data_IF_725763362686
#
_entry.id   IF_725763362686
#
_cell.length_a   1.000
_cell.length_b   1.000
_cell.length_c   1.000
_cell.angle_alpha   90.00
_cell.angle_beta   90.00
_cell.angle_gamma   90.00
#
_symmetry.space_group_name_H-M   'P 1'
#
loop_
_entity.id
_entity.type
_entity.pdbx_description
1 polymer ?
#
# COMPACT_ATOMS: atom_id res chain seq x y z
N UNK A 1 -10.48 -3.40 -9.21
CA UNK A 1 -10.02 -2.26 -8.54
C UNK A 1 -8.23 -2.82 -8.36
N UNK A 2 -7.82 -2.18 -8.19
CA UNK A 2 -6.28 -2.41 -8.27
C UNK A 2 -5.63 -1.24 -7.17
N UNK A 3 -5.02 -1.72 -6.42
CA UNK A 3 -4.79 -0.91 -5.39
C UNK A 3 -2.50 -1.23 -5.00
N UNK A 4 -2.05 0.30 -5.17
CA UNK A 4 -0.49 -0.34 -4.82
C UNK A 4 -0.28 0.25 -3.56
N UNK A 5 1.32 -0.37 -2.96
CA UNK A 5 1.54 0.47 -1.55
C UNK A 5 0.33 0.73 -0.30
N UNK A 6 0.27 2.54 -0.29
CA UNK A 6 -0.97 2.33 0.91
C UNK A 6 -2.07 2.58 0.36
N UNK A 7 -2.22 2.80 -1.08
CA UNK A 7 -3.95 2.20 -2.29
C UNK A 7 -3.97 0.89 -2.59
N UNK A 8 -2.73 -0.23 -1.71
CA UNK A 8 -3.64 -1.55 -1.86
C UNK A 8 -3.89 -1.48 0.07
N UNK A 9 -3.73 -1.03 0.40
CA UNK A 9 -4.38 -1.23 2.55
C UNK A 9 -5.72 -0.73 2.26
N UNK A 10 -5.74 0.96 1.56
CA UNK A 10 -7.11 1.32 1.03
C UNK A 10 -8.00 0.25 0.49
N UNK A 11 -7.92 -0.25 -0.80
CA UNK A 11 -8.01 -1.26 -1.23
C UNK A 11 -8.81 -2.80 -0.34
N UNK A 12 -7.67 -3.30 0.50
CA UNK A 12 -8.09 -3.88 1.16
C UNK A 12 -9.09 -3.82 2.01
N UNK A 13 -9.07 -2.43 2.89
CA UNK A 13 -10.28 -2.19 4.01
C UNK A 13 -11.47 -1.99 3.18
N UNK A 14 -11.26 -1.33 1.86
CA UNK A 14 -12.73 -1.21 1.25
C UNK A 14 -13.60 -2.56 1.14
N UNK A 15 -12.69 -3.87 0.84
CA UNK A 15 -13.28 -5.23 0.07
C UNK A 15 -13.61 -6.12 1.61
N UNK A 16 -13.12 -5.55 2.64
CA UNK A 16 -13.68 -6.33 4.13
C UNK A 16 -15.11 -5.62 4.92
N UNK A 17 -14.91 -4.33 3.86
CA UNK A 17 -16.30 -3.27 4.53
C UNK A 17 -17.23 -3.61 3.42
N UNK A 18 -17.42 -4.16 2.20
CA UNK A 18 -18.02 -3.91 0.99
C UNK A 18 -17.03 -5.43 -0.07
N UNK A 19 -17.52 -6.34 0.25
CA UNK A 19 -17.30 -7.63 -0.17
C UNK A 19 -17.85 -8.02 -1.55
N UNK A 20 -18.87 -7.38 -2.00
CA UNK A 20 -19.43 -7.53 -3.24
C UNK A 20 -19.83 -5.91 -4.00
N UNK A 21 -18.70 -5.49 -3.83
CA UNK A 21 -18.97 -4.06 -4.36
C UNK A 21 -18.19 -4.07 -5.62
N UNK A 22 -16.89 -4.80 -5.61
CA UNK A 22 -16.33 -5.04 -7.27
C UNK A 22 -16.26 -6.38 -7.26
N UNK A 23 -15.78 -6.48 -8.71
CA UNK A 23 -15.88 -8.24 -9.44
C UNK A 23 -14.41 -9.15 -9.07
N UNK A 24 -13.65 -7.63 -9.16
CA UNK A 24 -12.25 -8.50 -9.14
C UNK A 24 -10.98 -7.44 -8.57
N UNK A 25 -10.02 -7.97 -7.87
CA UNK A 25 -9.16 -7.13 -6.90
C UNK A 25 -8.11 -7.20 -7.35
N UNK A 26 -6.61 -6.53 -7.02
CA UNK A 26 -5.37 -6.68 -6.93
C UNK A 26 -4.81 -5.82 -5.95
N UNK A 27 -4.39 -6.28 -5.13
CA UNK A 27 -3.31 -5.18 -4.11
C UNK A 27 -2.01 -5.70 -4.41
N UNK A 28 -0.96 -5.06 -4.23
CA UNK A 28 0.33 -4.72 -4.36
C UNK A 28 0.81 -4.05 -3.58
N UNK A 29 2.50 -4.55 -3.31
CA UNK A 29 2.40 -4.68 -2.02
C UNK A 29 2.06 -3.78 -0.49
N UNK A 30 2.00 -4.32 0.73
CA UNK A 30 1.20 -3.69 1.97
C UNK A 30 0.04 -3.92 2.39
N UNK A 31 -0.27 -5.40 2.89
CA UNK A 31 -0.80 -6.09 3.92
C UNK A 31 -0.60 -6.52 5.08
N UNK A 32 -0.93 -7.44 5.67
CA UNK A 32 -0.40 -7.71 7.13
C UNK A 32 -0.07 -8.95 6.55
N UNK A 33 1.10 -9.45 7.58
CA UNK A 33 1.50 -8.71 9.01
C UNK A 33 1.71 -7.54 8.73
N UNK A 34 0.86 -6.82 9.34
CA UNK A 34 1.78 -5.04 9.63
C UNK A 34 3.03 -4.97 10.67
N UNK A 35 2.98 -6.18 11.73
CA UNK A 35 4.38 -6.00 12.93
C UNK A 35 5.59 -6.34 12.48
N UNK A 36 5.15 -7.49 11.37
CA UNK A 36 6.93 -6.96 10.55
C UNK A 36 6.96 -6.13 9.56
N UNK A 37 5.89 -4.92 9.39
CA UNK A 37 6.40 -4.54 8.36
C UNK A 37 6.86 -2.94 8.95
N UNK A 38 6.31 -3.18 10.25
CA UNK A 38 7.20 -1.96 10.83
C UNK A 38 8.61 -2.08 11.49
N UNK A 39 8.90 -3.55 11.55
CA UNK A 39 10.24 -3.63 12.19
C UNK A 39 11.15 -4.10 11.13
N UNK A 40 10.56 -3.73 9.91
CA UNK A 40 11.72 -3.75 8.71
C UNK A 40 12.49 -2.76 8.69
N UNK A 41 13.78 -2.97 8.75
CA UNK A 41 14.87 -1.90 9.03
C UNK A 41 14.78 -1.12 7.78
N UNK A 42 14.49 -1.99 6.48
CA UNK A 42 14.60 -1.38 5.06
C UNK A 42 13.16 -0.42 4.65
N UNK A 43 12.20 -0.12 5.71
CA UNK A 43 11.38 0.56 5.46
C UNK A 43 11.47 1.68 7.35
N UNK A 44 12.20 2.24 7.06
CA UNK A 44 12.96 3.04 8.09
C UNK A 44 12.30 4.54 7.79
N UNK A 45 11.30 4.74 6.92
CA UNK A 45 10.79 6.13 6.37
C UNK A 45 9.12 5.50 7.16
N UNK A 46 8.78 4.58 7.74
CA UNK A 46 7.16 4.07 8.51
C UNK A 46 7.64 5.29 9.76
N UNK A 47 8.45 4.66 10.27
CA UNK A 47 9.34 5.50 12.25
C UNK A 47 9.50 6.78 11.44
N UNK A 48 10.51 7.27 10.51
CA UNK A 48 10.46 9.12 10.13
C UNK A 48 8.89 9.23 10.45
N UNK A 49 8.53 9.36 8.99
CA UNK A 49 7.25 9.76 8.81
C UNK A 49 5.88 10.07 9.77
N UNK A 50 6.21 9.31 10.91
CA UNK A 50 4.84 8.82 11.72
C UNK A 50 5.86 10.18 12.91
N UNK A 51 6.77 10.69 13.30
CA UNK A 51 7.28 12.08 13.68
C UNK A 51 6.44 13.10 13.99
N UNK A 52 6.04 13.57 14.80
CA UNK A 52 4.89 14.61 14.07
C UNK A 52 6.25 16.22 13.88
N UNK A 53 5.98 16.93 12.71
CA UNK A 53 6.57 17.77 12.82
C UNK A 53 8.50 17.93 11.92
N UNK A 54 8.65 16.67 12.27
CA UNK A 54 9.98 16.58 12.24
C UNK A 54 10.43 16.31 10.50
N UNK A 55 9.64 15.41 9.95
CA UNK A 55 9.90 15.21 8.51
C UNK A 55 9.55 16.33 7.78
N UNK A 56 8.60 17.07 7.64
CA UNK A 56 8.26 18.67 7.47
C UNK A 56 9.30 19.24 7.22
N UNK A 57 10.20 19.52 8.42
CA UNK A 57 11.03 20.17 9.02
C UNK A 57 12.36 20.06 8.17
N UNK A 58 12.69 18.51 7.92
CA UNK A 58 13.82 17.85 6.90
C UNK A 58 13.97 17.82 5.82
N UNK A 59 12.35 18.06 5.14
CA UNK A 59 12.12 17.56 3.87
C UNK A 59 12.01 19.31 3.31
N UNK A 60 10.98 20.02 3.74
CA UNK A 60 10.70 21.09 3.28
C UNK A 60 12.36 22.07 2.16
N UNK A 61 11.96 22.28 1.33
CA UNK A 61 12.81 23.08 0.64
C UNK A 61 13.59 22.28 0.14
N UNK A 62 14.08 20.90 0.35
CA UNK A 62 14.87 19.58 -0.15
C UNK A 62 14.03 18.29 -0.66
N UNK A 63 12.81 18.68 -1.12
CA UNK A 63 12.36 17.77 -1.77
C UNK A 63 12.67 16.43 -2.81
N UNK A 64 13.26 17.56 -3.90
CA UNK A 64 14.34 16.56 -4.35
C UNK A 64 15.12 15.45 -4.37
N UNK A 65 16.08 15.81 -3.16
CA UNK A 65 17.35 15.41 -2.62
C UNK A 65 16.61 13.92 -1.73
N UNK A 66 15.47 14.25 -1.22
CA UNK A 66 14.47 13.39 -0.39
C UNK A 66 14.45 11.97 -1.14
N UNK A 67 13.26 12.30 -2.33
CA UNK A 67 12.41 11.66 -3.31
C UNK A 67 13.78 11.03 -4.14
N UNK A 68 14.82 11.01 -4.34
CA UNK A 68 15.96 10.61 -4.90
C UNK A 68 16.68 9.29 -4.11
N UNK A 69 16.71 9.90 -2.97
CA UNK A 69 17.59 8.92 -2.22
C UNK A 69 16.49 8.31 -1.21
N UNK A 70 15.19 8.35 -1.07
CA UNK A 70 14.16 7.54 -0.83
C UNK A 70 13.96 6.62 -2.15
N UNK A 71 13.79 6.99 -3.14
CA UNK A 71 14.10 6.00 -4.64
C UNK A 71 15.32 4.71 -4.69
N UNK A 72 16.08 5.33 -4.41
CA UNK A 72 17.19 4.50 -4.26
C UNK A 72 17.43 3.98 -2.90
N UNK A 73 16.63 3.97 -1.86
CA UNK A 73 17.01 3.05 -0.98
C UNK A 73 15.66 1.94 -0.91
N UNK A 74 14.49 2.12 -1.39
CA UNK A 74 13.25 1.80 -1.33
C UNK A 74 13.14 0.65 -2.76
N UNK A 75 13.78 0.83 -4.17
CA UNK A 75 13.99 0.57 -5.09
C UNK A 75 14.35 -0.53 -5.48
N UNK A 76 13.77 -1.97 -5.84
CA UNK A 76 14.79 -2.93 -6.09
C UNK A 76 16.00 -2.88 -7.36
N UNK A 77 15.45 -1.94 -8.43
CA UNK A 77 16.09 -1.36 -9.42
C UNK A 77 16.12 0.46 -9.41
N UNK A 78 16.92 0.76 -8.83
CA UNK A 78 16.31 2.19 -8.68
C UNK A 78 16.93 3.39 -10.05
N UNK A 79 17.53 2.67 -11.39
CA UNK A 79 17.78 3.46 -12.39
C UNK A 79 16.19 3.05 -13.23
N UNK A 80 15.20 2.34 -12.69
CA UNK A 80 14.24 2.28 -13.04
C UNK A 80 13.09 3.36 -13.29
N UNK A 81 13.39 4.28 -12.73
CA UNK A 81 12.71 5.43 -11.70
C UNK A 81 13.25 6.20 -12.60
N UNK A 82 13.40 6.68 -13.69
CA UNK A 82 13.67 7.92 -14.62
C UNK A 82 13.72 9.43 -13.53
N UNK A 83 15.10 9.92 -13.99
CA UNK A 83 14.92 11.38 -12.73
C UNK A 83 13.93 11.89 -13.55
N UNK A 84 13.28 12.22 -14.57
CA UNK A 84 12.25 12.83 -14.73
C UNK A 84 10.59 12.54 -13.88
N UNK A 85 11.23 11.02 -13.63
CA UNK A 85 9.67 10.75 -12.80
C UNK A 85 9.67 11.32 -11.45
N UNK A 86 11.33 11.05 -11.09
CA UNK A 86 11.54 11.21 -9.70
C UNK A 86 11.23 12.90 -9.45
N UNK A 87 11.75 13.98 -10.28
CA UNK A 87 11.24 15.18 -10.09
C UNK A 87 9.51 15.34 -10.17
N UNK A 88 9.22 14.99 -10.91
CA UNK A 88 7.41 14.78 -11.07
C UNK A 88 7.32 14.52 -9.24
N UNK A 89 7.33 13.32 -9.12
CA UNK A 89 6.84 13.35 -7.79
C UNK A 89 7.32 14.04 -6.83
N UNK A 90 8.64 14.58 -6.68
CA UNK A 90 9.20 15.47 -5.20
C UNK A 90 8.39 16.86 -5.62
N UNK A 91 7.76 17.59 -6.79
CA UNK A 91 7.34 18.57 -7.32
C UNK A 91 5.54 18.53 -6.70
N UNK A 92 4.98 16.75 -7.02
CA UNK A 92 3.86 17.05 -6.27
C UNK A 92 3.72 16.64 -4.59
N UNK A 93 4.60 17.18 -3.91
CA UNK A 93 4.96 17.26 -2.49
C UNK A 93 6.08 18.96 -2.51
N UNK A 94 5.59 18.96 -3.03
CA UNK A 94 6.22 20.79 -3.18
C UNK A 94 5.91 21.80 -2.30
N UNK A 95 3.99 21.61 -2.26
CA UNK A 95 3.45 22.67 -0.77
C UNK A 95 3.28 21.65 0.59
N UNK A 96 3.60 23.30 1.56
CA UNK A 96 3.89 22.54 2.94
C UNK A 96 2.43 21.23 3.13
N UNK A 97 1.19 21.85 2.25
CA UNK A 97 -0.06 20.78 2.87
C UNK A 97 0.40 19.52 2.07
N UNK A 98 0.96 19.47 0.73
CA UNK A 98 0.99 17.97 0.36
C UNK A 98 2.18 17.19 1.06
N UNK A 99 3.34 17.72 1.10
CA UNK A 99 4.71 17.42 2.13
C UNK A 99 3.35 16.50 3.43
N UNK A 100 3.39 17.34 4.36
CA UNK A 100 2.30 17.12 5.59
C UNK A 100 1.23 15.88 4.99
N UNK A 101 0.36 15.92 4.29
CA UNK A 101 -0.35 15.19 3.68
C UNK A 101 0.16 13.35 3.52
N UNK A 102 1.17 13.42 2.65
CA UNK A 102 1.86 12.47 2.59
C UNK A 102 2.83 11.46 3.86
N UNK A 103 3.20 12.46 4.69
CA UNK A 103 3.43 11.88 6.06
C UNK A 103 2.44 11.59 7.44
N UNK A 104 1.24 12.49 7.23
CA UNK A 104 0.02 12.11 7.87
C UNK A 104 -0.51 10.73 7.71
N UNK A 105 -0.53 10.34 6.64
CA UNK A 105 -1.05 8.86 6.60
C UNK A 105 -0.05 7.84 7.27
N UNK A 106 1.66 7.93 7.76
CA UNK A 106 2.03 7.17 8.49
C UNK A 106 1.90 7.19 10.24
N UNK A 107 1.11 8.64 10.40
CA UNK A 107 0.84 9.22 11.61
C UNK A 107 -0.74 8.26 12.01
N UNK A 108 -1.22 8.34 10.94
CA UNK A 108 -2.65 7.39 11.09
C UNK A 108 -2.75 6.15 11.24
N UNK A 109 -1.28 4.80 10.97
CA UNK A 109 -1.20 4.05 10.26
C UNK A 109 -1.77 3.17 11.37
N UNK A 110 -1.02 3.23 12.79
CA UNK A 110 -1.06 2.46 13.89
C UNK A 110 -2.76 2.46 14.39
N UNK A 111 -3.58 3.39 14.23
CA UNK A 111 -5.22 3.15 13.97
C UNK A 111 -5.73 2.24 12.95
N UNK A 112 -5.13 2.92 12.07
CA UNK A 112 -5.89 2.12 10.49
C UNK A 112 -5.90 0.31 10.80
N UNK A 113 -4.49 0.00 11.70
CA UNK A 113 -3.63 -1.62 11.80
C UNK A 113 -4.85 -2.06 12.63
N UNK A 114 -5.30 -0.84 14.10
CA UNK A 114 -6.46 -1.80 14.87
C UNK A 114 -7.64 -1.79 14.31
N UNK A 115 -8.40 -0.66 14.21
CA UNK A 115 -9.79 -0.85 13.36
C UNK A 115 -10.04 -1.40 12.41
N UNK A 116 -9.83 -2.24 11.64
CA UNK A 116 -10.29 -3.26 10.54
C UNK A 116 -10.65 -4.14 11.54
N UNK A 117 -11.90 -4.43 11.67
CA UNK A 117 -12.53 -5.64 12.49
C UNK A 117 -12.09 -7.23 11.76
N UNK A 118 -11.72 -8.02 12.74
CA UNK A 118 -11.90 -9.32 12.38
C UNK A 118 -13.21 -9.86 11.51
N UNK A 119 -13.99 -9.52 10.64
CA UNK A 119 -14.95 -9.59 10.03
C UNK A 119 -14.72 -11.06 9.56
N UNK A 120 -15.44 -12.06 10.50
CA UNK A 120 -15.55 -13.45 10.24
C UNK A 120 -15.76 -13.72 8.52
N UNK A 121 -14.88 -14.46 8.06
CA UNK A 121 -15.24 -15.13 6.72
C UNK A 121 -16.48 -15.37 6.05
N UNK A 122 -16.85 -15.09 5.55
CA UNK A 122 -18.42 -14.83 4.77
C UNK A 122 -18.72 -16.47 4.94
N UNK A 123 -20.09 -16.85 5.16
CA UNK A 123 -20.22 -18.32 5.51
C UNK A 123 -20.59 -18.78 3.81
N UNK A 124 -21.03 -18.15 2.91
CA UNK A 124 -20.97 -18.30 1.34
C UNK A 124 -19.39 -18.34 1.06
N UNK A 125 -18.91 -19.77 0.52
CA UNK A 125 -17.74 -19.93 0.11
C UNK A 125 -17.56 -19.07 -1.55
N UNK A 126 -16.88 -17.68 -0.98
CA UNK A 126 -16.78 -16.87 -2.13
C UNK A 126 -15.14 -17.32 -2.34
N UNK A 127 -14.87 -17.52 -3.39
CA UNK A 127 -13.56 -18.57 -4.15
C UNK A 127 -12.42 -17.51 -3.73
N UNK A 128 -12.76 -16.25 -3.50
CA UNK A 128 -11.69 -15.13 -3.13
C UNK A 128 -11.55 -14.76 -1.07
N UNK A 129 -12.26 -15.66 -0.89
CA UNK A 129 -12.02 -15.55 0.94
C UNK A 129 -11.40 -16.67 1.44
N UNK A 130 -11.36 -18.05 0.85
CA UNK A 130 -10.67 -18.80 0.84
C UNK A 130 -9.36 -18.87 0.36
N UNK A 131 -9.03 -18.18 -0.63
CA UNK A 131 -7.67 -17.71 -1.15
C UNK A 131 -7.07 -17.79 -0.06
N UNK A 132 -5.97 -18.54 0.89
CA UNK A 132 -4.91 -18.41 1.86
C UNK A 132 -4.33 -17.13 0.62
N UNK A 133 -4.52 -15.85 1.78
CA UNK A 133 -3.41 -14.66 0.52
C UNK A 133 -2.12 -15.20 1.18
N UNK A 134 -1.68 -16.07 0.19
CA UNK A 134 -0.20 -16.25 0.08
C UNK A 134 0.36 -15.30 -0.79
N UNK A 135 0.74 -14.42 0.01
CA UNK A 135 1.76 -13.29 -0.64
C UNK A 135 3.26 -14.29 -1.01
N UNK A 136 3.07 -14.46 -2.33
CA UNK A 136 3.79 -15.00 -3.30
C UNK A 136 4.04 -14.07 -4.03
N UNK A 137 5.81 -13.76 -4.22
CA UNK A 137 6.59 -12.75 -5.34
C UNK A 137 6.42 -12.89 -7.04
N UNK A 138 5.13 -11.87 -7.56
CA UNK A 138 5.40 -11.50 -8.35
C UNK A 138 4.67 -12.57 -9.68
N UNK A 139 3.66 -13.13 -9.24
CA UNK A 139 2.96 -13.99 -10.23
C UNK A 139 1.27 -13.79 -9.93
N UNK A 140 0.39 -12.98 -9.84
CA UNK A 140 -1.31 -13.48 -9.83
C UNK A 140 -1.74 -13.54 -11.15
N UNK A 141 -1.63 -14.72 -11.76
CA UNK A 141 -2.29 -16.16 -11.98
C UNK A 141 -3.39 -16.37 -11.59
N UNK A 142 -4.86 -15.99 -11.90
CA UNK A 142 -5.92 -16.90 -11.68
C UNK A 142 -5.72 -18.47 -12.28
N UNK A 143 -5.22 -19.45 -11.87
CA UNK A 143 -5.46 -20.64 -12.46
C UNK A 143 -7.01 -21.23 -11.54
N UNK A 144 -7.51 -21.85 -11.93
CA UNK A 144 -8.59 -22.51 -11.43
C UNK A 144 -9.85 -21.80 -11.18
N UNK A 145 -10.39 -20.95 -12.24
CA UNK A 145 -12.12 -20.29 -12.19
C UNK A 145 -12.61 -20.87 -12.95
N UNK A 146 -12.57 -22.47 -13.44
CA UNK A 146 -14.15 -22.99 -14.79
C UNK A 146 -14.72 -21.94 -14.09
N UNK A 147 -15.69 -21.20 -15.38
CA UNK A 147 -17.39 -20.84 -14.94
C UNK A 147 -18.12 -22.23 -14.54
N UNK A 148 -19.28 -22.25 -14.03
CA UNK A 148 -19.91 -23.72 -14.16
C UNK A 148 -21.00 -23.71 -15.55
N UNK A 149 -20.40 -24.55 -16.47
CA UNK A 149 -21.78 -24.64 -17.42
C UNK A 149 -22.83 -24.10 -17.15
N UNK A 150 -23.90 -23.65 -17.66
CA UNK A 150 -25.01 -23.43 -17.19
C UNK A 150 -25.82 -24.69 -17.71
N UNK A 151 -26.36 -25.73 -17.36
CA UNK A 151 -26.83 -26.80 -18.35
C UNK A 151 -28.29 -25.77 -17.98
N UNK A 152 -29.14 -26.05 -19.41
CA UNK A 152 -30.15 -25.45 -19.67
C UNK A 152 -30.68 -26.88 -20.44
#
# INVERSE_FOLDING_TARGET
MIGHDIGGQIVYAYLRAFPNAVSRAAILPGVPPWDKVIRNPRLWHFAFHAVPDLPERLVAGRQQEYFDFFFEAISARPAAVSQDARRRYAHSYATPSSLKAGFDWYRGFPRMRMTIPRVAAPRRRCCMCEARLRVVNFRLISKDCEAPTLLT
#
